data_IF_739279196957
#
_entry.id   IF_739279196957
#
_cell.length_a   1.000
_cell.length_b   1.000
_cell.length_c   1.000
_cell.angle_alpha   90.00
_cell.angle_beta   90.00
_cell.angle_gamma   90.00
#
_symmetry.space_group_name_H-M   'P 1'
#
loop_
_entity.id
_entity.type
_entity.pdbx_description
1 polymer ?
#
# COMPACT_ATOMS: atom_id res chain seq x y z
N UNK A 1 -14.73 -53.55 9.57
CA UNK A 1 -13.62 -52.96 8.81
C UNK A 1 -14.33 -51.49 9.29
N UNK A 2 -13.67 -50.36 9.71
CA UNK A 2 -14.47 -49.28 10.00
C UNK A 2 -14.54 -48.36 8.67
N UNK A 3 -16.15 -48.13 9.03
CA UNK A 3 -16.87 -46.89 7.79
C UNK A 3 -16.21 -45.59 7.92
N UNK A 4 -15.13 -45.61 6.54
CA UNK A 4 -14.73 -44.08 6.59
C UNK A 4 -15.92 -43.17 5.87
N UNK A 5 -16.36 -42.46 7.08
CA UNK A 5 -17.51 -41.63 6.69
C UNK A 5 -16.79 -40.64 5.86
N UNK A 6 -17.28 -40.05 4.73
CA UNK A 6 -16.73 -38.75 3.16
C UNK A 6 -16.77 -37.74 4.24
N UNK A 7 -15.23 -36.84 4.41
CA UNK A 7 -15.29 -35.26 5.27
C UNK A 7 -16.33 -34.40 4.60
N UNK A 8 -17.18 -33.91 5.49
CA UNK A 8 -17.81 -32.99 5.14
C UNK A 8 -17.74 -31.76 3.98
N UNK A 9 -18.23 -31.96 2.57
CA UNK A 9 -17.79 -30.88 1.40
C UNK A 9 -17.55 -29.40 2.22
N UNK A 10 -18.07 -29.12 2.82
CA UNK A 10 -18.44 -27.86 3.22
C UNK A 10 -16.74 -26.95 3.99
N UNK A 11 -16.26 -28.38 4.68
CA UNK A 11 -14.87 -28.04 5.59
C UNK A 11 -13.73 -27.85 4.32
N UNK A 12 -14.22 -28.85 2.72
CA UNK A 12 -13.25 -28.25 1.59
C UNK A 12 -13.12 -27.39 1.30
N UNK A 13 -14.46 -26.70 1.32
CA UNK A 13 -14.74 -25.41 0.36
C UNK A 13 -13.64 -24.22 1.42
N UNK A 14 -15.01 -24.15 2.64
CA UNK A 14 -13.88 -23.16 4.06
C UNK A 14 -12.16 -23.01 3.81
N UNK A 15 -11.91 -24.49 3.77
CA UNK A 15 -10.26 -24.63 3.69
C UNK A 15 -10.10 -23.88 2.22
N UNK A 16 -10.72 -24.33 1.22
CA UNK A 16 -10.46 -23.06 -0.09
C UNK A 16 -10.57 -21.62 -0.05
N UNK A 17 -11.45 -21.44 0.76
CA UNK A 17 -11.96 -19.78 0.76
C UNK A 17 -10.94 -19.08 1.31
N UNK A 18 -10.44 -19.78 2.49
CA UNK A 18 -9.97 -19.80 3.62
C UNK A 18 -7.92 -19.06 3.30
N UNK A 19 -8.03 -20.03 1.95
CA UNK A 19 -6.61 -20.15 1.65
C UNK A 19 -6.35 -18.83 0.51
N UNK A 20 -7.39 -18.56 -0.16
CA UNK A 20 -7.47 -17.73 -1.08
C UNK A 20 -7.21 -16.11 -0.25
N UNK A 21 -8.32 -15.85 0.91
CA UNK A 21 -8.11 -14.60 1.17
C UNK A 21 -6.99 -14.35 1.87
N UNK A 22 -6.05 -15.69 2.80
CA UNK A 22 -4.74 -15.10 2.94
C UNK A 22 -4.10 -15.02 2.19
N UNK A 23 -3.99 -15.78 0.37
CA UNK A 23 -3.11 -15.40 -0.70
C UNK A 23 -3.67 -13.17 -1.07
N UNK A 24 -4.56 -13.00 -0.82
CA UNK A 24 -5.63 -12.12 -1.75
C UNK A 24 -4.86 -11.00 -0.27
N UNK A 25 -4.90 -11.23 0.82
CA UNK A 25 -4.21 -10.20 1.68
C UNK A 25 -2.95 -10.27 1.81
N UNK A 26 -2.18 -11.06 1.76
CA UNK A 26 -0.81 -11.06 1.63
C UNK A 26 -0.50 -10.44 0.04
N UNK A 27 -0.75 -10.65 -0.87
CA UNK A 27 -0.49 -9.97 -2.36
C UNK A 27 -0.53 -8.14 -1.75
N UNK A 28 -2.04 -7.92 -1.44
CA UNK A 28 -2.48 -6.50 -0.84
C UNK A 28 -1.37 -6.07 -0.23
N UNK A 29 -1.02 -6.74 0.98
CA UNK A 29 0.22 -6.28 1.85
C UNK A 29 1.31 -5.70 1.15
N UNK A 30 2.00 -6.91 0.28
CA UNK A 30 2.77 -6.65 -0.09
C UNK A 30 2.95 -5.49 -1.26
N UNK A 31 1.92 -5.80 -2.62
CA UNK A 31 1.29 -4.46 -3.33
C UNK A 31 1.58 -3.19 -2.34
N UNK A 32 0.86 -3.06 -0.99
CA UNK A 32 0.84 -1.62 -0.34
C UNK A 32 2.44 -1.10 -0.02
N UNK A 33 3.33 -2.25 0.84
CA UNK A 33 4.59 -2.61 1.02
C UNK A 33 5.50 -1.73 -0.24
N UNK A 34 4.95 -2.00 -1.38
CA UNK A 34 6.05 -2.25 -2.41
C UNK A 34 5.96 -0.44 -3.18
N UNK A 35 4.07 -0.08 -3.04
CA UNK A 35 4.41 1.45 -2.98
C UNK A 35 4.86 2.34 -2.32
N UNK A 36 4.50 1.76 -0.57
CA UNK A 36 5.47 2.34 0.13
C UNK A 36 7.05 2.68 0.32
N UNK A 37 7.78 1.86 -0.46
CA UNK A 37 9.15 1.38 -0.46
C UNK A 37 9.56 2.19 -1.56
N UNK A 38 8.69 2.25 -3.22
CA UNK A 38 9.06 3.70 -3.80
C UNK A 38 8.67 4.50 -3.86
N UNK A 39 8.09 5.01 -2.89
CA UNK A 39 7.90 6.37 -2.70
C UNK A 39 9.05 6.75 -2.09
N UNK A 40 9.39 5.99 -0.37
CA UNK A 40 9.78 6.16 0.40
C UNK A 40 12.00 6.73 -0.68
N UNK A 41 11.95 5.69 -1.62
CA UNK A 41 13.43 5.76 -2.34
C UNK A 41 13.04 6.57 -3.55
N UNK A 42 12.19 7.29 -4.16
CA UNK A 42 11.85 8.17 -5.41
C UNK A 42 11.13 9.06 -5.24
N UNK A 43 11.65 10.23 -5.71
CA UNK A 43 11.28 11.60 -5.34
C UNK A 43 9.77 11.69 -6.26
N UNK A 44 10.29 11.55 -7.51
CA UNK A 44 9.64 11.45 -8.59
C UNK A 44 8.12 10.77 -8.66
N UNK A 45 8.33 8.90 -8.23
CA UNK A 45 7.28 8.60 -7.91
C UNK A 45 6.48 9.40 -7.07
N UNK A 46 6.86 10.12 -5.94
CA UNK A 46 6.35 10.88 -5.40
C UNK A 46 5.26 11.96 -6.08
N UNK A 47 6.20 12.69 -6.48
CA UNK A 47 5.47 13.70 -7.61
C UNK A 47 4.25 13.44 -8.50
N UNK A 48 4.44 12.36 -8.84
CA UNK A 48 3.71 11.37 -10.03
C UNK A 48 2.19 11.20 -8.85
N UNK A 49 2.48 10.64 -7.89
CA UNK A 49 1.61 10.42 -7.03
C UNK A 49 0.92 11.20 -6.35
N UNK A 50 1.49 12.72 -5.90
CA UNK A 50 1.29 13.72 -6.05
C UNK A 50 -0.02 14.60 -6.93
N UNK A 51 0.29 14.25 -8.54
CA UNK A 51 -0.38 14.72 -9.73
C UNK A 51 -1.35 13.79 -9.80
N UNK A 52 -1.10 12.57 -9.93
CA UNK A 52 -2.70 11.42 -9.97
C UNK A 52 -3.44 11.12 -8.94
N UNK A 53 -3.26 11.24 -7.68
CA UNK A 53 -3.69 10.40 -6.66
C UNK A 53 -2.96 10.96 -4.74
N UNK A 54 -3.75 12.16 -5.11
CA UNK A 54 -3.24 13.03 -4.10
C UNK A 54 -3.54 12.41 -2.74
N UNK A 55 -4.93 11.78 -2.82
CA UNK A 55 -5.08 11.37 -1.90
C UNK A 55 -4.57 10.12 -0.89
N UNK A 56 -3.72 9.28 -1.50
CA UNK A 56 -2.97 8.27 -1.69
C UNK A 56 -1.16 9.07 -0.76
N UNK A 57 -1.30 9.99 -1.27
CA UNK A 57 -0.07 10.67 -1.06
C UNK A 57 -0.11 11.30 0.62
N UNK A 58 -1.39 11.93 1.06
CA UNK A 58 -1.98 12.42 2.55
C UNK A 58 -1.94 11.76 3.18
N UNK A 59 -2.24 10.13 2.69
CA UNK A 59 -2.36 9.28 3.84
C UNK A 59 -0.67 8.64 4.11
N UNK A 60 -0.46 9.04 2.92
CA UNK A 60 1.03 8.08 2.98
C UNK A 60 1.94 9.06 4.50
N UNK A 61 2.03 10.68 4.33
CA UNK A 61 1.81 11.86 5.08
C UNK A 61 1.56 11.67 6.64
N UNK A 62 0.23 11.36 6.58
CA UNK A 62 -0.50 11.19 8.08
C UNK A 62 0.29 10.03 8.94
N UNK A 63 0.48 8.94 8.23
CA UNK A 63 1.20 7.56 8.62
C UNK A 63 2.95 8.06 9.23
N UNK A 64 3.67 8.71 8.11
CA UNK A 64 4.37 9.32 8.58
C UNK A 64 4.64 10.26 9.59
N UNK A 65 3.54 11.27 9.55
CA UNK A 65 3.62 11.82 11.14
C UNK A 65 3.00 10.81 12.23
N UNK A 66 2.27 10.22 12.62
CA UNK A 66 1.84 8.92 13.33
C UNK A 66 3.38 8.41 13.66
N UNK A 67 4.59 8.11 12.69
CA UNK A 67 5.43 7.28 13.19
C UNK A 67 6.65 8.79 13.51
N UNK A 68 6.19 10.11 13.67
CA UNK A 68 7.48 10.85 14.28
C UNK A 68 8.17 11.76 12.55
N UNK A 69 7.63 11.50 11.80
CA UNK A 69 8.32 11.99 10.90
C UNK A 69 7.53 13.69 9.79
N UNK A 70 7.27 14.51 10.60
CA UNK A 70 6.34 15.39 10.36
C UNK A 70 7.23 16.60 9.01
N UNK A 71 8.30 16.56 8.60
CA UNK A 71 8.98 17.24 7.65
C UNK A 71 8.94 17.11 6.22
N UNK A 72 8.74 15.82 5.91
CA UNK A 72 8.83 14.90 4.71
C UNK A 72 7.71 15.64 3.66
N UNK A 73 6.24 16.60 4.24
CA UNK A 73 5.38 17.20 3.37
C UNK A 73 5.89 18.33 3.33
N UNK A 74 6.33 18.90 3.72
CA UNK A 74 7.03 20.60 4.01
C UNK A 74 8.03 20.30 2.97
N UNK A 75 8.85 19.66 2.89
CA UNK A 75 10.19 19.72 2.16
C UNK A 75 9.78 19.15 0.66
N UNK A 76 8.80 18.40 0.53
CA UNK A 76 8.76 17.99 -1.17
C UNK A 76 7.81 18.91 -1.68
N UNK A 77 7.00 19.45 -0.99
CA UNK A 77 5.69 20.73 -1.38
C UNK A 77 6.93 22.15 -1.81
N UNK A 78 7.89 22.46 -0.81
CA UNK A 78 8.83 23.45 -1.09
C UNK A 78 9.68 22.71 -2.84
N UNK A 79 10.20 21.84 -3.09
CA UNK A 79 10.79 21.15 -3.73
C UNK A 79 9.39 21.82 -4.66
N UNK A 80 8.91 20.80 -5.09
CA UNK A 80 7.49 20.64 -6.40
C UNK A 80 7.27 22.62 -6.54
N UNK A 81 7.01 23.69 -5.74
CA UNK A 81 7.18 24.89 -5.72
C UNK A 81 8.10 25.54 -6.56
N UNK A 82 9.30 24.82 -6.22
CA UNK A 82 10.66 25.76 -6.89
C UNK A 82 10.37 24.70 -8.36
N UNK A 83 10.50 24.23 -8.76
CA UNK A 83 9.72 23.48 -9.63
C UNK A 83 9.10 24.12 -10.83
N UNK A 84 7.67 24.03 -10.40
CA UNK A 84 7.18 24.48 -11.05
C UNK A 84 7.17 26.34 -11.47
N UNK A 85 8.24 27.08 -10.40
CA UNK A 85 8.45 28.14 -10.61
C UNK A 85 9.96 28.48 -11.74
N UNK A 86 9.92 27.36 -11.94
CA UNK A 86 11.55 27.08 -13.11
C UNK A 86 10.80 27.00 -14.45
N UNK A 87 9.65 26.57 -14.43
CA UNK A 87 9.02 26.32 -15.61
C UNK A 87 8.05 27.06 -16.12
N UNK A 88 8.23 28.65 -15.66
CA UNK A 88 7.18 29.82 -16.19
C UNK A 88 8.56 30.37 -16.26
#
# INVERSE_FOLDING_TARGET
>A
MLPKTPKPAFWKFVKGSAKVLFIAEAFAFAASYGVYYRMNTNREFRHYVNENFPFVLDYYYKVGEVLGDSNLRKLDSAVWRAENQKRE
#
